data_IF_341521649530
#
_entry.id   IF_341521649530
#
_cell.length_a   1.000
_cell.length_b   1.000
_cell.length_c   1.000
_cell.angle_alpha   90.00
_cell.angle_beta   90.00
_cell.angle_gamma   90.00
#
_symmetry.space_group_name_H-M   'P 1'
#
loop_
_entity.id
_entity.type
_entity.pdbx_description
1 polymer ?
#
# COMPACT_ATOMS: atom_id res chain seq x y z
N UNK A 1 25.39 -26.01 -17.98
CA UNK A 1 24.33 -26.76 -17.34
C UNK A 1 23.01 -25.29 -17.09
N UNK A 2 21.96 -25.39 -18.26
CA UNK A 2 21.21 -24.13 -18.32
C UNK A 2 20.03 -24.41 -17.48
N UNK A 3 20.09 -23.54 -15.98
CA UNK A 3 18.53 -23.78 -15.17
C UNK A 3 17.53 -22.91 -16.15
N UNK A 4 17.20 -23.62 -16.82
CA UNK A 4 15.53 -23.15 -17.16
C UNK A 4 14.80 -22.97 -15.57
N UNK A 5 14.50 -21.73 -15.37
CA UNK A 5 13.39 -21.05 -14.27
C UNK A 5 12.34 -21.50 -14.74
N UNK A 6 11.05 -22.45 -14.41
CA UNK A 6 9.81 -22.27 -14.99
C UNK A 6 8.87 -21.17 -14.88
N UNK A 7 8.44 -20.55 -16.13
CA UNK A 7 7.73 -19.43 -15.93
C UNK A 7 6.33 -19.46 -15.40
N UNK A 8 6.05 -19.89 -14.60
CA UNK A 8 4.72 -20.32 -13.81
C UNK A 8 4.87 -19.04 -12.26
N UNK A 9 5.60 -17.43 -12.14
CA UNK A 9 5.60 -17.12 -10.90
C UNK A 9 4.77 -15.97 -10.79
N UNK A 10 3.63 -15.85 -11.51
CA UNK A 10 2.47 -14.65 -10.88
C UNK A 10 1.31 -15.27 -10.54
N UNK A 11 0.70 -16.44 -10.57
CA UNK A 11 -0.26 -16.92 -10.85
C UNK A 11 -1.04 -17.51 -9.29
N UNK A 12 -0.06 -18.11 -8.46
CA UNK A 12 -0.73 -19.04 -7.59
C UNK A 12 -0.97 -18.29 -6.34
N UNK A 13 -1.20 -17.42 -6.11
CA UNK A 13 -1.16 -17.51 -4.57
C UNK A 13 -2.43 -18.13 -3.82
N UNK A 14 -3.01 -19.00 -4.30
CA UNK A 14 -4.29 -19.07 -3.94
C UNK A 14 -3.94 -20.86 -3.51
N UNK A 15 -4.02 -21.10 -2.38
CA UNK A 15 -3.48 -22.42 -1.65
C UNK A 15 -4.44 -23.56 -2.48
N UNK A 16 -4.05 -24.72 -2.69
CA UNK A 16 -4.56 -25.86 -3.12
C UNK A 16 -5.24 -26.66 -2.37
N UNK A 17 -6.59 -26.94 -2.11
CA UNK A 17 -7.74 -27.00 -1.05
C UNK A 17 -7.08 -28.64 -0.68
N UNK A 18 -6.63 -29.13 -1.08
CA UNK A 18 -5.75 -30.87 -0.79
C UNK A 18 -4.53 -30.48 -0.41
N UNK A 19 -3.59 -29.32 -0.21
CA UNK A 19 -2.54 -28.87 1.05
C UNK A 19 -2.80 -28.54 2.15
N UNK A 20 -4.48 -28.47 2.42
CA UNK A 20 -4.79 -27.65 3.71
C UNK A 20 -5.80 -28.83 4.73
N UNK A 21 -5.51 -29.09 5.70
CA UNK A 21 -6.51 -29.93 6.52
C UNK A 21 -7.46 -29.66 7.06
N UNK A 22 -6.54 -28.21 7.86
CA UNK A 22 -6.66 -27.75 9.25
C UNK A 22 -7.13 -25.80 8.76
N UNK A 23 -7.95 -25.55 9.15
CA UNK A 23 -8.27 -23.98 9.59
C UNK A 23 -6.82 -23.37 9.57
N UNK A 24 -6.48 -21.84 9.02
CA UNK A 24 -5.03 -21.40 8.75
C UNK A 24 -5.27 -20.80 10.20
N UNK A 25 -6.36 -20.30 11.18
CA UNK A 25 -6.22 -19.48 11.56
C UNK A 25 -6.74 -20.10 13.24
N UNK A 26 -7.23 -21.05 13.17
CA UNK A 26 -8.19 -21.68 14.79
C UNK A 26 -7.54 -23.04 14.68
N UNK A 27 -6.64 -23.66 13.52
CA UNK A 27 -6.81 -25.06 13.07
C UNK A 27 -7.79 -26.59 13.42
N UNK A 28 -8.63 -25.85 13.43
CA UNK A 28 -10.15 -26.70 13.09
C UNK A 28 -9.83 -27.47 11.69
N UNK A 29 -10.04 -28.89 11.88
CA UNK A 29 -10.03 -29.75 11.24
C UNK A 29 -11.14 -29.33 10.11
N UNK A 30 -10.82 -29.71 8.54
CA UNK A 30 -12.06 -29.61 7.74
C UNK A 30 -12.70 -30.91 7.72
N UNK A 31 -13.80 -30.70 6.96
CA UNK A 31 -14.80 -31.83 7.07
C UNK A 31 -16.17 -31.58 6.47
N UNK A 32 -17.27 -32.52 6.33
CA UNK A 32 -18.41 -32.18 5.73
C UNK A 32 -19.21 -30.93 5.99
N UNK A 33 -19.18 -30.43 7.58
CA UNK A 33 -20.04 -29.65 7.90
C UNK A 33 -18.91 -28.38 8.34
N UNK A 34 -17.40 -28.41 8.83
CA UNK A 34 -16.55 -27.05 8.23
C UNK A 34 -15.71 -27.21 6.90
N UNK A 35 -16.11 -25.99 6.29
CA UNK A 35 -15.62 -26.28 4.62
C UNK A 35 -14.90 -25.33 4.86
N UNK A 36 -13.92 -25.33 3.54
CA UNK A 36 -12.41 -24.85 3.29
C UNK A 36 -13.05 -23.08 2.39
N UNK A 37 -12.64 -22.27 2.91
CA UNK A 37 -12.88 -20.79 2.11
C UNK A 37 -11.72 -19.98 2.29
N UNK A 38 -11.44 -19.81 1.03
CA UNK A 38 -10.43 -18.45 0.81
C UNK A 38 -10.39 -17.45 1.46
N UNK A 39 -9.42 -16.95 1.90
CA UNK A 39 -9.27 -15.50 2.62
C UNK A 39 -8.68 -14.55 0.31
N UNK A 40 -9.79 -13.90 0.32
CA UNK A 40 -9.22 -13.22 -0.76
C UNK A 40 -8.47 -12.29 -1.31
N UNK A 41 -8.25 -11.45 0.29
CA UNK A 41 -6.58 -10.95 0.64
C UNK A 41 -5.09 -11.79 0.52
N UNK A 42 -5.22 -12.48 1.27
CA UNK A 42 -3.59 -13.42 0.94
C UNK A 42 -3.79 -14.62 1.02
N UNK A 43 -5.05 -15.30 0.14
CA UNK A 43 -5.32 -16.62 -0.73
C UNK A 43 -4.72 -17.84 0.26
N UNK A 44 -4.62 -17.97 1.31
CA UNK A 44 -4.99 -19.02 2.71
C UNK A 44 -6.26 -19.53 2.72
N UNK A 45 -6.54 -20.84 3.49
CA UNK A 45 -7.80 -21.46 3.41
C UNK A 45 -8.08 -20.99 4.84
N UNK A 46 -9.23 -20.77 5.48
CA UNK A 46 -10.07 -20.96 6.53
C UNK A 46 -11.33 -21.28 6.87
N UNK A 47 -12.02 -21.83 8.22
CA UNK A 47 -13.22 -22.14 8.73
C UNK A 47 -14.31 -20.78 8.30
N UNK A 48 -15.74 -21.03 8.02
CA UNK A 48 -16.65 -19.74 8.11
C UNK A 48 -16.36 -18.74 8.94
N UNK A 49 -15.91 -19.13 10.24
CA UNK A 49 -16.15 -19.23 11.48
C UNK A 49 -14.76 -17.73 11.49
N UNK A 50 -13.47 -18.01 11.18
CA UNK A 50 -12.27 -17.24 10.67
C UNK A 50 -12.70 -16.40 9.77
N UNK A 51 -13.84 -16.48 8.79
CA UNK A 51 -13.76 -15.36 7.93
C UNK A 51 -14.95 -14.74 7.13
N UNK A 52 -16.07 -14.49 8.50
CA UNK A 52 -17.19 -13.66 8.48
C UNK A 52 -17.61 -12.43 7.94
N UNK A 53 -15.99 -12.42 8.14
CA UNK A 53 -16.11 -10.59 7.31
C UNK A 53 -16.06 -10.52 6.00
N UNK A 54 -16.73 -8.97 5.78
CA UNK A 54 -16.40 -8.89 4.24
C UNK A 54 -16.13 -7.41 4.20
N UNK A 55 -14.94 -6.70 3.28
CA UNK A 55 -14.37 -6.09 3.13
C UNK A 55 -14.19 -5.57 1.37
N UNK A 56 -14.22 -3.99 1.17
CA UNK A 56 -13.73 -3.45 -0.08
C UNK A 56 -12.02 -4.14 0.05
N UNK A 57 -11.57 -4.35 -0.93
CA UNK A 57 -9.99 -4.25 -0.39
C UNK A 57 -9.27 -3.38 -1.17
N UNK A 58 -10.07 -1.79 -1.79
CA UNK A 58 -9.79 -0.64 -2.60
C UNK A 58 -10.54 0.34 -1.75
N UNK A 59 -9.78 1.72 -1.70
CA UNK A 59 -10.85 2.81 -1.06
C UNK A 59 -11.77 3.10 -2.27
N UNK A 60 -12.30 2.53 -3.40
CA UNK A 60 -12.87 3.26 -4.60
C UNK A 60 -14.65 2.95 -3.61
N UNK A 61 -15.25 3.62 -4.08
CA UNK A 61 -16.80 4.00 -3.50
C UNK A 61 -17.45 2.33 -3.84
N UNK A 62 -17.09 2.16 -5.34
CA UNK A 62 -18.35 0.95 -5.82
C UNK A 62 -16.96 -0.57 -5.80
N UNK A 63 -15.88 -0.58 -5.03
CA UNK A 63 -15.45 -1.80 -4.65
C UNK A 63 -16.12 -2.72 -4.04
N UNK A 64 -16.47 -4.18 -4.46
CA UNK A 64 -16.97 -5.36 -4.67
C UNK A 64 -16.44 -5.78 -3.04
N UNK A 65 -17.11 -5.97 -1.93
CA UNK A 65 -16.76 -6.64 -0.93
C UNK A 65 -16.65 -7.92 -1.08
N UNK A 66 -15.47 -8.30 -0.34
CA UNK A 66 -14.84 -9.55 -1.00
C UNK A 66 -14.78 -10.18 1.08
N UNK A 67 -14.97 -11.72 0.89
CA UNK A 67 -14.52 -12.16 2.18
C UNK A 67 -13.13 -12.48 2.58
N UNK A 68 -12.95 -12.29 3.59
CA UNK A 68 -11.57 -12.18 4.21
C UNK A 68 -11.41 -12.91 5.56
N UNK A 69 -10.14 -13.67 6.06
CA UNK A 69 -9.83 -13.60 7.05
C UNK A 69 -9.66 -12.23 8.36
N UNK A 70 -9.93 -12.92 9.51
CA UNK A 70 -10.25 -11.94 10.49
C UNK A 70 -8.51 -10.83 10.56
N UNK A 71 -7.93 -11.20 10.23
CA UNK A 71 -6.51 -10.75 9.91
C UNK A 71 -6.29 -9.68 9.13
N UNK A 72 -6.74 -10.02 7.73
CA UNK A 72 -7.14 -9.40 6.84
C UNK A 72 -7.54 -8.34 7.29
N UNK A 73 -9.20 -8.30 7.51
CA UNK A 73 -10.26 -7.51 8.00
C UNK A 73 -9.71 -6.41 8.76
N UNK A 74 -9.03 -6.66 9.97
CA UNK A 74 -8.30 -5.89 10.48
C UNK A 74 -7.40 -4.80 10.19
N UNK A 75 -6.55 -4.93 8.83
CA UNK A 75 -5.34 -4.89 8.16
C UNK A 75 -5.74 -4.11 7.02
N UNK A 76 -6.79 -4.54 6.27
CA UNK A 76 -7.56 -3.65 5.39
C UNK A 76 -8.49 -2.27 6.11
N UNK A 77 -9.32 -2.80 7.41
CA UNK A 77 -10.25 -1.37 7.71
C UNK A 77 -8.94 -0.39 8.07
N UNK A 78 -7.84 -1.11 8.72
CA UNK A 78 -7.13 0.39 9.55
C UNK A 78 -6.29 1.43 7.83
N UNK A 79 -6.33 0.39 6.97
CA UNK A 79 -5.51 0.92 5.43
C UNK A 79 -6.63 1.91 5.19
N UNK A 80 -7.52 1.35 5.00
CA UNK A 80 -8.50 2.46 4.25
C UNK A 80 -9.39 3.47 5.50
N UNK A 81 -9.13 3.21 6.70
CA UNK A 81 -9.53 4.65 7.55
C UNK A 81 -7.96 5.54 7.26
N UNK A 82 -6.72 5.15 7.26
CA UNK A 82 -5.81 6.00 6.78
C UNK A 82 -5.52 6.64 5.41
N UNK A 83 -6.32 6.46 4.28
CA UNK A 83 -6.32 6.58 3.02
C UNK A 83 -7.69 7.43 3.24
N UNK A 84 -8.60 7.53 4.07
CA UNK A 84 -9.82 8.93 4.02
C UNK A 84 -9.24 9.60 5.01
N UNK A 85 -8.40 9.52 5.76
CA UNK A 85 -7.97 10.91 6.59
C UNK A 85 -6.94 11.56 5.92
N UNK A 86 -6.52 10.91 4.63
CA UNK A 86 -5.38 11.70 4.14
C UNK A 86 -5.90 12.06 3.17
N UNK A 87 -7.28 12.03 2.62
CA UNK A 87 -8.00 12.49 1.60
C UNK A 87 -8.76 13.90 2.33
N UNK A 88 -9.52 13.78 3.61
CA UNK A 88 -9.84 14.66 4.13
C UNK A 88 -9.11 15.71 4.61
N UNK A 89 -7.68 15.42 5.08
CA UNK A 89 -6.27 16.69 5.29
C UNK A 89 -6.48 17.16 3.67
N UNK A 90 -6.78 18.29 3.95
CA UNK A 90 -6.37 19.63 2.93
C UNK A 90 -4.99 19.13 3.10
N UNK A 91 -4.71 19.03 1.90
CA UNK A 91 -3.42 18.87 1.28
C UNK A 91 -3.00 20.63 1.47
N UNK A 92 -2.53 20.82 2.28
CA UNK A 92 -1.70 22.49 2.87
C UNK A 92 -1.43 22.99 1.55
N UNK A 93 -1.92 23.61 1.34
CA UNK A 93 -1.62 24.94 0.43
C UNK A 93 -0.33 25.30 1.71
N UNK A 94 0.27 24.99 2.27
CA UNK A 94 1.35 26.02 2.52
C UNK A 94 0.98 27.31 1.86
N UNK A 95 0.32 28.06 2.77
CA UNK A 95 0.02 29.73 2.86
C UNK A 95 1.27 30.61 3.00
N UNK A 96 1.47 31.19 1.67
CA UNK A 96 2.93 32.05 1.85
C UNK A 96 2.72 32.98 3.07
N UNK A 97 1.83 32.59 4.21
CA UNK A 97 2.07 33.56 5.50
C UNK A 97 3.16 33.20 6.39
N UNK A 98 2.93 31.24 6.42
CA UNK A 98 4.16 30.36 7.36
C UNK A 98 5.81 31.18 7.17
N UNK A 99 5.76 31.19 5.51
CA UNK A 99 7.39 32.04 5.06
C UNK A 99 7.79 33.19 5.82
N UNK A 100 6.64 33.89 5.90
CA UNK A 100 7.08 35.73 6.04
C UNK A 100 6.98 35.29 8.31
N UNK A 101 6.39 34.84 8.76
CA UNK A 101 7.07 34.71 10.13
C UNK A 101 8.24 34.05 10.01
N UNK A 102 8.71 33.18 9.34
CA UNK A 102 9.92 32.71 9.35
C UNK A 102 11.55 33.74 9.21
N UNK A 103 11.08 34.42 8.16
CA UNK A 103 11.81 35.53 7.98
C UNK A 103 12.55 37.03 8.78
N UNK A 104 11.07 36.97 9.90
CA UNK A 104 11.56 37.84 10.87
C UNK A 104 11.94 37.58 11.98
N UNK A 105 12.60 35.83 11.86
CA UNK A 105 13.07 35.62 13.62
C UNK A 105 14.87 35.47 13.45
N UNK A 106 15.18 36.02 12.25
CA UNK A 106 16.92 36.52 12.23
C UNK A 106 17.02 37.73 11.73
N UNK A 107 16.79 38.63 12.98
CA UNK A 107 17.46 40.00 12.96
C UNK A 107 19.04 39.95 13.17
N UNK A 108 19.95 39.47 12.18
CA UNK A 108 21.40 40.45 12.16
C UNK A 108 22.15 39.65 12.33
N UNK A 109 22.99 39.37 11.33
CA UNK A 109 24.59 39.60 11.27
C UNK A 109 25.14 39.69 10.35
N UNK A 110 26.10 40.03 9.56
CA UNK A 110 26.39 39.59 8.04
C UNK A 110 27.13 38.31 7.90
N UNK A 111 27.36 37.57 7.39
CA UNK A 111 28.28 36.85 6.49
C UNK A 111 27.97 35.75 5.50
N UNK A 112 28.52 35.63 4.40
CA UNK A 112 28.27 35.03 2.81
C UNK A 112 27.67 33.77 3.17
N UNK A 113 26.77 33.42 2.32
CA UNK A 113 26.42 31.99 1.99
C UNK A 113 27.15 31.77 0.67
N UNK A 114 27.76 30.26 0.73
CA UNK A 114 27.93 29.92 -0.41
C UNK A 114 26.84 29.21 -1.59
N UNK A 115 27.33 30.00 -2.62
CA UNK A 115 25.97 29.82 -3.61
C UNK A 115 26.00 28.06 -3.46
N UNK A 116 24.82 27.84 -2.93
CA UNK A 116 24.35 25.98 -3.54
C UNK A 116 24.00 25.95 -5.15
N UNK A 117 24.56 25.47 -5.52
CA UNK A 117 24.26 24.59 -6.81
C UNK A 117 22.60 24.29 -6.87
N UNK A 118 22.44 25.04 -8.42
CA UNK A 118 20.96 24.44 -8.65
C UNK A 118 20.61 23.12 -8.94
N UNK A 119 20.19 22.94 -7.99
CA UNK A 119 19.18 21.57 -7.73
C UNK A 119 18.17 21.82 -8.98
N UNK A 120 18.63 20.98 -10.00
CA UNK A 120 17.64 20.97 -11.45
C UNK A 120 16.54 20.06 -10.64
N UNK A 121 15.05 20.82 -10.82
CA UNK A 121 14.05 20.13 -10.60
C UNK A 121 13.64 18.54 -10.99
N UNK A 122 14.02 17.80 -10.60
CA UNK A 122 13.67 16.28 -10.59
C UNK A 122 12.23 15.98 -10.33
N UNK A 123 11.06 16.17 -11.50
CA UNK A 123 9.97 16.07 -10.95
C UNK A 123 9.10 15.31 -10.58
N UNK A 124 7.97 15.56 -9.59
CA UNK A 124 7.22 14.71 -8.59
C UNK A 124 6.37 14.21 -9.76
N UNK A 125 5.96 13.08 -9.41
CA UNK A 125 5.06 12.52 -10.63
C UNK A 125 4.21 11.76 -9.54
N UNK A 126 2.52 11.57 -9.35
CA UNK A 126 1.54 11.28 -9.10
C UNK A 126 1.51 9.75 -9.59
N UNK A 127 1.16 8.64 -8.35
CA UNK A 127 1.52 7.45 -8.87
C UNK A 127 0.65 6.81 -7.98
N UNK A 128 -0.71 5.91 -8.21
CA UNK A 128 -1.56 5.30 -7.53
C UNK A 128 -0.76 4.09 -6.61
N UNK A 129 -1.46 3.75 -5.55
CA UNK A 129 -0.31 2.52 -4.83
C UNK A 129 -1.66 1.33 -5.74
N UNK A 130 -1.04 0.42 -5.73
CA UNK A 130 -1.80 -0.84 -5.81
C UNK A 130 -2.46 -1.22 -5.33
N UNK A 131 -2.39 -1.40 -4.32
CA UNK A 131 -2.97 -1.67 -2.89
C UNK A 131 -3.91 -1.09 -1.90
N UNK A 132 -3.94 0.09 -2.04
CA UNK A 132 -4.96 1.55 -1.50
C UNK A 132 -5.14 2.12 -2.29
N UNK A 133 -4.62 1.93 -3.13
CA UNK A 133 -5.52 3.41 -4.59
C UNK A 133 -5.29 4.62 -4.43
N UNK A 134 -4.19 4.84 -3.23
CA UNK A 134 -4.17 5.76 -2.46
C UNK A 134 -3.04 6.82 -3.78
N UNK A 135 -3.11 8.14 -3.79
CA UNK A 135 -2.24 8.67 -4.52
C UNK A 135 -0.94 9.24 -4.13
N UNK A 136 0.22 9.18 -4.51
CA UNK A 136 1.24 9.46 -4.23
C UNK A 136 1.88 10.47 -4.86
N UNK A 137 2.72 11.49 -4.21
CA UNK A 137 3.73 12.44 -4.91
C UNK A 137 4.96 11.64 -4.79
N UNK A 138 5.52 10.77 -6.00
CA UNK A 138 6.92 10.42 -5.54
C UNK A 138 8.26 11.33 -6.72
N UNK A 139 9.25 10.88 -5.98
CA UNK A 139 10.43 11.27 -7.25
C UNK A 139 10.64 10.21 -7.99
N UNK A 140 10.29 10.20 -9.32
CA UNK A 140 10.60 8.87 -10.50
C UNK A 140 12.07 9.31 -10.86
N UNK A 141 12.34 7.95 -11.06
CA UNK A 141 14.12 7.85 -11.82
C UNK A 141 13.78 8.18 -13.25
N UNK A 142 15.06 9.24 -13.54
CA UNK A 142 14.72 9.29 -15.14
C UNK A 142 14.89 8.30 -16.37
N UNK A 143 14.69 7.33 -15.49
CA UNK A 143 14.84 5.94 -15.83
C UNK A 143 15.23 4.85 -15.40
N UNK A 144 14.48 3.45 -15.80
CA UNK A 144 14.33 2.43 -14.80
C UNK A 144 13.04 2.52 -14.37
N UNK A 145 13.07 1.02 -13.21
CA UNK A 145 12.35 1.15 -12.55
C UNK A 145 12.72 1.13 -10.83
N UNK A 146 11.93 1.87 -10.04
CA UNK A 146 12.21 2.18 -8.30
C UNK A 146 11.53 1.55 -7.40
N UNK A 147 11.47 0.43 -6.99
CA UNK A 147 10.51 0.24 -5.92
C UNK A 147 10.29 1.48 -4.46
N UNK A 148 8.69 1.52 -4.70
CA UNK A 148 8.60 2.74 -3.50
C UNK A 148 7.64 2.61 -2.72
N UNK A 149 7.86 2.96 -1.49
CA UNK A 149 6.96 2.20 -0.39
C UNK A 149 5.38 3.10 0.07
N UNK A 150 4.65 2.57 -0.11
CA UNK A 150 3.21 3.56 0.21
C UNK A 150 3.62 3.66 1.48
N UNK A 151 3.42 5.23 2.08
CA UNK A 151 3.01 5.74 3.58
C UNK A 151 2.00 5.43 3.85
N UNK A 152 0.96 4.65 3.81
CA UNK A 152 -0.31 4.67 4.25
C UNK A 152 -0.20 3.22 4.47
N UNK A 153 0.05 2.26 3.07
CA UNK A 153 -0.20 0.89 3.64
C UNK A 153 0.95 0.12 3.77
N UNK A 154 2.24 0.64 3.81
CA UNK A 154 2.95 0.48 3.91
C UNK A 154 4.08 -0.75 2.87
N UNK A 155 2.76 -0.48 1.86
CA UNK A 155 3.38 -1.99 0.70
C UNK A 155 4.53 -1.12 -0.16
N UNK A 156 5.56 -2.29 -0.32
CA UNK A 156 6.49 -1.99 -1.80
C UNK A 156 5.81 -2.36 -2.66
N UNK A 157 6.12 -1.00 -4.08
CA UNK A 157 5.48 -1.22 -5.08
C UNK A 157 6.49 -0.53 -6.02
N UNK A 158 6.31 -1.25 -7.64
CA UNK A 158 7.15 -0.95 -8.99
C UNK A 158 6.69 0.35 -9.09
N UNK A 159 7.88 1.78 -9.56
CA UNK A 159 6.98 2.95 -10.11
C UNK A 159 7.83 2.80 -11.45
N UNK A 160 8.01 2.63 -12.73
CA UNK A 160 8.49 2.62 -13.66
C UNK A 160 8.44 3.96 -14.43
N UNK A 161 9.71 4.52 -14.74
CA UNK A 161 10.07 6.02 -16.12
C UNK A 161 9.47 5.32 -17.35
N UNK A 162 8.73 6.38 -17.32
CA UNK A 162 7.80 6.46 -18.88
C UNK A 162 8.54 6.76 -20.34
#
# INVERSE_FOLDING_TARGET
MNLIKPANEEKDHWVPDEAVSKCTSCGSDFGAFNRRHHCRNCGDIFCDKCTKGRIALTADENAQQVRVCDRCMAEVTRRLSNAKEAASKPAGLQTHEDLARKLQACGGYYLTVPRSTKVSGKGMREVACPICTVHLQVQVPASGSETIECGVCQHPFLVSAR
#
